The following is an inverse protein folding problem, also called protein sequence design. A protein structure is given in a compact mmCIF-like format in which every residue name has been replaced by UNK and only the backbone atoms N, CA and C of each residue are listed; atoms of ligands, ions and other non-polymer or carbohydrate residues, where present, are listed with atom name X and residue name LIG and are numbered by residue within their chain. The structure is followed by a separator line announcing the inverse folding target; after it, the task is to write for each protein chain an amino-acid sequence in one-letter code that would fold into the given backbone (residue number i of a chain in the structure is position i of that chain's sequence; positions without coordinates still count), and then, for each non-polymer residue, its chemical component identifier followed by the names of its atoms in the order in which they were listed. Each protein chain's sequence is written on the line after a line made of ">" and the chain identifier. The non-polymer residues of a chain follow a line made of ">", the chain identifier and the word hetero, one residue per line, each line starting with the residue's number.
data_IF_402131954768
#
_entry.id   IF_402131954768
#
_cell.length_a   1.000
_cell.length_b   1.000
_cell.length_c   1.000
_cell.angle_alpha   90.00
_cell.angle_beta   90.00
_cell.angle_gamma   90.00
#
_symmetry.space_group_name_H-M   'P 1'
#
loop_
_entity.id
_entity.type
_entity.pdbx_description
1 polymer ?
#
# COMPACT_ATOMS: atom_id res chain seq x y z
N UNK A 1 13.39 -0.55 7.32
CA UNK A 1 12.64 0.06 8.07
C UNK A 1 13.13 0.26 9.84
N UNK A 2 12.44 1.18 10.25
CA UNK A 2 13.48 1.91 11.14
C UNK A 2 12.11 1.37 12.11
N UNK A 3 12.63 1.38 13.68
CA UNK A 3 12.00 0.81 14.83
C UNK A 3 10.62 1.62 15.15
N UNK A 4 10.20 2.49 14.99
CA UNK A 4 9.24 3.11 15.50
C UNK A 4 8.34 2.78 13.49
N UNK A 5 8.27 2.05 12.57
CA UNK A 5 7.76 1.85 11.62
C UNK A 5 7.27 0.24 12.11
N UNK A 6 8.26 -0.37 12.52
CA UNK A 6 8.36 -1.99 12.93
C UNK A 6 7.39 -1.90 13.60
N UNK A 7 7.85 -1.48 14.85
CA UNK A 7 6.66 -1.55 15.94
C UNK A 7 5.44 -1.13 15.74
N UNK A 8 5.13 -0.05 14.90
CA UNK A 8 3.89 0.15 14.03
C UNK A 8 3.14 -0.87 13.53
N UNK A 9 3.83 -1.57 12.75
CA UNK A 9 3.30 -2.27 12.07
C UNK A 9 2.46 -3.77 13.24
N UNK A 10 3.48 -4.14 14.34
CA UNK A 10 3.11 -5.30 15.31
C UNK A 10 2.08 -4.58 16.07
N UNK A 11 2.05 -3.65 16.68
CA UNK A 11 1.18 -2.80 16.95
C UNK A 11 -0.57 -3.02 16.63
N UNK A 12 -0.41 -2.43 15.22
CA UNK A 12 -1.44 -2.65 13.93
C UNK A 12 -2.13 -3.89 14.24
N UNK A 13 -1.00 -5.00 13.78
CA UNK A 13 -1.67 -6.06 14.00
C UNK A 13 -2.20 -6.21 14.85
N UNK A 14 -1.50 -6.28 16.09
CA UNK A 14 -2.11 -6.73 17.34
C UNK A 14 -3.72 -6.06 17.54
N UNK A 15 -3.57 -4.72 17.55
CA UNK A 15 -5.26 -4.38 17.64
C UNK A 15 -6.16 -4.81 16.77
N UNK A 16 -6.22 -5.07 15.31
CA UNK A 16 -7.03 -5.16 14.42
C UNK A 16 -6.92 -6.11 14.16
N UNK A 17 -6.10 -7.43 13.81
CA UNK A 17 -5.85 -8.85 12.85
C UNK A 17 -5.36 -9.92 13.66
N UNK A 18 -4.84 -9.82 14.70
CA UNK A 18 -4.71 -10.64 15.76
C UNK A 18 -5.72 -11.50 16.03
N UNK A 19 -5.82 -13.02 16.59
CA UNK A 19 -6.95 -13.47 17.27
C UNK A 19 -6.34 -14.22 18.49
N UNK A 20 -6.92 -14.47 19.28
CA UNK A 20 -6.84 -15.56 20.34
C UNK A 20 -6.17 -16.98 20.23
N UNK A 21 -6.53 -16.84 18.47
CA UNK A 21 -5.83 -18.54 17.95
C UNK A 21 -4.25 -17.95 16.84
N UNK A 22 -4.28 -16.96 16.83
CA UNK A 22 -3.13 -16.49 15.82
C UNK A 22 -2.14 -17.51 16.12
N UNK A 23 -1.21 -18.45 14.71
CA UNK A 23 -0.52 -19.49 14.90
C UNK A 23 0.84 -17.88 14.61
N UNK A 24 2.24 -18.68 14.98
CA UNK A 24 3.44 -17.86 14.35
C UNK A 24 3.01 -17.44 12.63
N UNK A 25 2.45 -18.43 12.14
CA UNK A 25 2.81 -18.29 10.43
C UNK A 25 1.09 -16.87 10.41
N UNK A 26 0.47 -17.35 10.70
CA UNK A 26 -0.75 -16.47 10.86
C UNK A 26 -0.88 -15.03 11.06
N UNK A 27 0.32 -15.25 12.58
CA UNK A 27 0.93 -13.69 12.99
C UNK A 27 1.65 -13.25 12.61
N UNK A 28 2.64 -13.61 11.93
CA UNK A 28 3.49 -13.31 10.68
C UNK A 28 2.70 -12.41 9.45
N UNK A 29 2.03 -13.11 8.61
CA UNK A 29 0.99 -12.96 7.86
C UNK A 29 0.39 -11.59 8.12
N UNK A 30 -0.11 -11.51 9.41
CA UNK A 30 -0.92 -10.18 9.98
C UNK A 30 0.19 -9.07 10.50
N UNK A 31 1.05 -9.21 10.43
CA UNK A 31 2.51 -7.83 10.70
C UNK A 31 2.71 -7.69 9.29
N UNK A 32 2.78 -8.75 8.01
CA UNK A 32 3.23 -8.09 6.76
C UNK A 32 2.12 -7.34 6.26
N UNK A 33 0.88 -7.94 6.29
CA UNK A 33 -0.36 -6.63 6.08
C UNK A 33 -0.41 -5.51 7.09
N UNK A 34 -0.04 -5.46 8.14
CA UNK A 34 -0.18 -4.50 9.20
C UNK A 34 0.96 -3.40 8.20
N UNK A 35 2.14 -3.66 7.87
CA UNK A 35 3.20 -2.92 6.87
C UNK A 35 2.41 -2.41 5.92
N UNK A 36 1.67 -3.55 5.11
CA UNK A 36 1.15 -3.15 3.72
C UNK A 36 -0.04 -1.69 3.98
N UNK A 37 -0.85 -2.02 5.27
CA UNK A 37 -2.08 -1.08 5.30
C UNK A 37 -1.28 0.50 5.92
N UNK A 38 -0.33 -0.09 6.64
CA UNK A 38 0.18 1.83 6.80
C UNK A 38 0.94 2.36 6.25
N UNK A 39 0.84 1.73 4.50
CA UNK A 39 2.34 1.86 3.82
C UNK A 39 3.46 2.00 3.98
N UNK A 40 4.04 0.83 5.03
CA UNK A 40 5.12 0.66 5.17
C UNK A 40 5.89 -0.65 4.29
N UNK A 41 6.93 -0.61 3.85
CA UNK A 41 7.71 -1.86 3.32
C UNK A 41 7.62 -2.97 3.58
N UNK A 42 6.67 -3.41 3.36
CA UNK A 42 6.11 -5.01 4.02
C UNK A 42 6.93 -6.42 3.02
N UNK A 43 7.43 -5.86 2.09
CA UNK A 43 8.67 -6.86 1.79
C UNK A 43 10.15 -6.90 2.49
N UNK A 44 10.00 -5.51 3.34
CA UNK A 44 11.20 -5.69 4.31
C UNK A 44 10.39 -6.89 5.27
N UNK A 45 9.51 -6.61 5.62
CA UNK A 45 8.60 -7.25 6.87
C UNK A 45 8.84 -9.28 6.26
N UNK A 46 8.11 -9.08 5.07
CA UNK A 46 8.47 -10.90 4.54
C UNK A 46 9.37 -11.35 4.70
N UNK A 47 10.86 -10.66 4.01
CA UNK A 47 11.98 -11.12 4.40
C UNK A 47 12.68 -10.88 5.36
N UNK A 48 12.05 -10.39 6.74
CA UNK A 48 12.62 -10.57 8.24
C UNK A 48 11.99 -11.55 8.84
N UNK A 49 10.78 -12.32 8.06
CA UNK A 49 10.64 -13.48 9.25
C UNK A 49 11.39 -14.41 8.34
N UNK A 50 11.97 -15.00 7.04
CA UNK A 50 12.33 -16.09 6.32
C UNK A 50 13.38 -16.72 7.10
N UNK A 51 14.52 -15.96 8.42
CA UNK A 51 14.97 -16.72 9.04
C UNK A 51 14.44 -17.99 10.33
N UNK A 52 13.51 -17.32 10.55
CA UNK A 52 12.71 -17.70 11.27
C UNK A 52 11.60 -19.33 11.36
N UNK A 53 11.76 -19.65 9.70
CA UNK A 53 11.51 -21.03 9.49
C UNK A 53 10.04 -20.67 9.08
N UNK A 54 9.38 -19.84 9.05
CA UNK A 54 8.11 -19.51 8.69
C UNK A 54 7.83 -19.18 7.14
N UNK A 55 7.06 -20.38 6.43
CA UNK A 55 6.58 -19.80 5.24
C UNK A 55 5.85 -19.02 5.07
N UNK A 56 6.16 -17.68 5.17
CA UNK A 56 5.45 -16.32 4.51
C UNK A 56 5.28 -15.76 3.18
N UNK A 57 5.53 -16.58 2.75
CA UNK A 57 5.40 -16.23 1.04
C UNK A 57 3.93 -16.56 0.07
N UNK A 58 2.70 -16.90 1.17
CA UNK A 58 1.78 -17.52 1.10
C UNK A 58 0.72 -16.34 1.67
N UNK A 59 1.19 -15.48 2.51
CA UNK A 59 0.55 -14.05 3.02
C UNK A 59 -0.28 -13.57 2.38
N UNK A 60 -1.81 -13.33 1.76
CA UNK A 60 -2.40 -12.69 1.61
C UNK A 60 -2.70 -11.15 1.86
N UNK A 61 -2.02 -10.09 1.08
CA UNK A 61 -2.29 -8.63 1.93
C UNK A 61 -3.52 -7.95 1.44
N UNK A 62 -4.16 -8.50 0.42
CA UNK A 62 -5.73 -7.38 0.01
C UNK A 62 -6.71 -7.99 0.97
N UNK A 63 -6.53 -9.28 1.90
CA UNK A 63 -7.69 -9.44 2.65
C UNK A 63 -8.47 -8.16 3.55
N UNK A 64 -9.56 -7.66 3.27
CA UNK A 64 -9.99 -6.39 3.64
C UNK A 64 -9.21 -5.03 3.40
N UNK A 65 -8.42 -4.87 2.67
CA UNK A 65 -8.09 -3.75 1.89
C UNK A 65 -9.24 -2.88 0.96
N UNK A 66 -9.57 -1.44 1.37
CA UNK A 66 -10.47 -0.30 1.13
C UNK A 66 -10.06 -0.30 -0.50
N UNK A 67 -10.53 -0.84 -0.98
CA UNK A 67 -10.44 -0.28 -2.79
C UNK A 67 -10.59 1.16 -2.79
N UNK A 68 -9.83 1.71 -3.80
CA UNK A 68 -10.68 3.13 -4.28
C UNK A 68 -11.08 3.34 -5.80
N UNK A 69 -12.72 3.02 -5.69
CA UNK A 69 -13.10 3.26 -6.67
C UNK A 69 -13.40 4.16 -7.53
N UNK A 70 -13.69 4.16 -8.91
CA UNK A 70 -13.62 5.34 -9.64
C UNK A 70 -14.98 6.59 -8.98
N UNK A 71 -14.70 7.58 -9.08
CA UNK A 71 -15.35 8.68 -8.88
C UNK A 71 -15.00 8.63 -7.44
N UNK A 72 -14.48 8.10 -6.97
CA UNK A 72 -14.01 8.34 -5.51
C UNK A 72 -12.57 9.51 -4.60
N UNK A 73 -12.96 9.87 -3.90
CA UNK A 73 -11.57 10.57 -3.18
C UNK A 73 -11.23 9.95 -1.79
N UNK A 74 -10.09 9.89 -1.76
CA UNK A 74 -9.20 9.33 -0.51
C UNK A 74 -8.37 10.58 0.17
N UNK A 75 -8.80 11.12 1.24
CA UNK A 75 -7.99 11.82 2.35
C UNK A 75 -7.47 11.28 3.34
N UNK A 76 -6.33 12.22 3.50
CA UNK A 76 -4.97 12.07 4.69
C UNK A 76 -4.41 10.41 4.12
N UNK A 77 -4.24 10.07 2.74
CA UNK A 77 -3.00 9.62 2.75
C UNK A 77 -1.80 9.64 2.62
N UNK A 78 -0.81 9.22 4.20
CA UNK A 78 0.31 9.49 4.41
C UNK A 78 0.96 8.91 3.62
N UNK A 79 2.16 9.97 3.32
CA UNK A 79 3.20 9.38 1.92
C UNK A 79 4.52 10.13 2.77
N UNK A 80 5.74 9.76 2.72
CA UNK A 80 6.99 9.88 2.87
C UNK A 80 8.52 9.18 2.68
N UNK A 81 9.71 9.47 2.30
CA UNK A 81 10.71 8.26 2.55
C UNK A 81 10.79 7.27 2.88
N UNK A 82 9.38 7.06 3.95
CA UNK A 82 9.74 5.45 5.06
C UNK A 82 7.98 5.18 4.84
N UNK A 83 7.32 5.74 4.05
CA UNK A 83 5.49 5.59 4.00
C UNK A 83 5.25 5.80 2.77
N UNK A 84 5.12 4.48 1.86
CA UNK A 84 4.67 4.31 0.19
C UNK A 84 3.38 3.22 0.29
N UNK A 85 1.80 3.59 0.98
CA UNK A 85 0.88 3.15 0.64
C UNK A 85 0.34 2.69 -0.62
N UNK A 86 -0.26 1.51 -0.78
CA UNK A 86 -0.25 1.38 -2.27
C UNK A 86 -2.08 1.07 -1.90
N UNK A 87 -2.68 1.28 -2.72
CA UNK A 87 -4.24 1.23 -2.82
C UNK A 87 -5.19 0.60 -4.15
N UNK A 88 -5.75 -0.80 -3.44
CA UNK A 88 -6.36 -1.52 -4.97
C UNK A 88 -7.29 -0.13 -5.57
N UNK A 89 -7.39 -0.39 -6.68
CA UNK A 89 -8.22 0.22 -7.39
C UNK A 89 -9.49 -0.68 -7.97
N UNK A 90 -10.47 0.16 -7.56
CA UNK A 90 -12.19 -1.03 -8.19
C UNK A 90 -11.98 -0.62 -9.90
N UNK A 91 -11.58 -0.97 -11.11
CA UNK A 91 -11.87 -0.44 -11.51
C UNK A 91 -12.62 -1.58 -12.94
N UNK A 92 -13.66 -1.08 -12.88
CA UNK A 92 -14.43 -1.69 -13.86
C UNK A 92 -14.15 -1.59 -15.42
N UNK A 93 -13.33 -0.66 -15.73
CA UNK A 93 -12.52 0.21 -17.07
C UNK A 93 -10.99 -0.10 -16.83
N UNK A 94 -10.87 -0.57 -18.50
CA UNK A 94 -9.16 -0.47 -18.71
C UNK A 94 -8.54 0.98 -18.24
N UNK A 95 -9.11 1.98 -18.34
CA UNK A 95 -8.62 2.92 -18.42
C UNK A 95 -9.23 4.34 -17.01
N UNK A 96 -8.27 5.30 -16.27
CA UNK A 96 -8.55 5.94 -15.77
C UNK A 96 -7.83 7.41 -15.22
N UNK A 97 -7.72 8.08 -14.65
CA UNK A 97 -6.79 8.92 -13.86
C UNK A 97 -6.32 9.07 -12.49
N UNK A 98 -5.18 8.89 -11.99
CA UNK A 98 -5.38 9.40 -10.13
C UNK A 98 -4.85 10.67 -10.28
N UNK A 99 -5.27 11.20 -9.18
CA UNK A 99 -4.61 12.38 -9.11
C UNK A 99 -4.76 12.37 -7.43
N UNK A 100 -3.19 12.89 -6.83
CA UNK A 100 -2.64 12.98 -5.92
C UNK A 100 -2.21 14.56 -5.39
N UNK A 101 -2.65 15.21 -4.64
CA UNK A 101 -2.71 16.48 -3.48
C UNK A 101 -1.95 16.45 -2.68
N UNK A 102 -0.37 16.88 -2.14
CA UNK A 102 0.12 16.93 -1.36
C UNK A 102 -0.40 18.14 -0.44
N UNK A 103 -1.10 18.03 1.23
CA UNK A 103 -1.38 19.28 1.92
C UNK A 103 -0.32 20.89 2.18
N UNK A 104 0.78 20.17 1.43
CA UNK A 104 2.27 20.95 1.50
C UNK A 104 2.85 21.28 0.63
N UNK A 105 1.98 20.88 -0.96
CA UNK A 105 2.37 21.32 -1.95
C UNK A 105 3.63 20.36 -2.46
N UNK A 106 4.33 19.59 -2.17
CA UNK A 106 4.71 18.63 -2.26
C UNK A 106 4.87 17.62 -3.62
N UNK A 107 5.77 17.54 -4.07
CA UNK A 107 5.02 16.28 -5.29
C UNK A 107 4.85 15.02 -5.06
N UNK A 108 4.00 14.10 -5.22
CA UNK A 108 3.82 12.80 -5.22
C UNK A 108 3.84 11.98 -6.54
N UNK A 109 4.70 11.17 -6.22
CA UNK A 109 4.76 10.12 -7.40
C UNK A 109 4.18 9.32 -6.77
N UNK A 110 3.17 8.73 -8.26
CA UNK A 110 2.35 7.58 -8.41
C UNK A 110 2.79 7.00 -9.31
N UNK A 111 2.57 5.47 -8.69
CA UNK A 111 2.81 4.20 -9.62
C UNK A 111 1.40 3.35 -9.62
N UNK A 112 1.02 3.08 -11.12
CA UNK A 112 -0.07 2.32 -11.56
C UNK A 112 0.58 0.79 -11.81
N UNK A 113 0.55 -0.08 -10.77
CA UNK A 113 1.30 -1.14 -10.84
C UNK A 113 -0.13 -2.70 -11.47
N UNK A 114 0.49 -3.61 -11.55
CA UNK A 114 -0.81 -5.10 -11.90
C UNK A 114 -0.90 -5.94 -10.95
N UNK A 115 0.37 -5.77 -9.47
CA UNK A 115 0.64 -6.51 -8.27
C UNK A 115 0.45 -5.75 -7.37
N UNK A 116 0.17 -6.36 -6.00
CA UNK A 116 -0.05 -5.80 -4.79
C UNK A 116 0.97 -5.66 -4.16
N UNK A 117 2.14 -6.17 -4.54
CA UNK A 117 3.78 -5.89 -4.00
C UNK A 117 3.93 -4.60 -4.53
N UNK A 118 3.79 -3.88 -5.52
CA UNK A 118 4.01 -2.60 -6.12
C UNK A 118 5.22 -2.69 -6.82
N UNK A 119 5.69 -3.95 -7.58
CA UNK A 119 6.91 -3.97 -8.45
C UNK A 119 6.43 -4.06 -9.67
N UNK A 120 5.38 -3.93 -10.01
CA UNK A 120 4.95 -4.87 -11.73
C UNK A 120 4.18 -2.78 -12.10
N UNK A 121 5.09 -2.18 -12.59
CA UNK A 121 4.79 -0.82 -12.97
C UNK A 121 4.48 -1.19 -14.52
N UNK A 122 2.64 -0.33 -14.62
CA UNK A 122 2.53 0.02 -15.82
C UNK A 122 2.36 1.21 -16.10
N UNK A 123 1.97 2.49 -15.63
CA UNK A 123 2.14 3.82 -15.72
C UNK A 123 2.59 4.33 -14.37
N UNK A 124 3.42 5.52 -14.63
CA UNK A 124 3.66 6.56 -13.41
C UNK A 124 3.71 7.76 -14.27
N UNK A 125 3.67 8.55 -12.92
CA UNK A 125 4.05 10.08 -13.23
C UNK A 125 3.91 10.70 -11.76
N UNK A 126 4.26 12.39 -11.90
CA UNK A 126 4.11 13.35 -10.84
C UNK A 126 2.80 13.72 -10.52
N UNK A 127 1.79 13.59 -9.51
CA UNK A 127 0.71 14.43 -9.15
C UNK A 127 -0.26 13.64 -9.97
N UNK A 128 -0.74 13.32 -11.10
CA UNK A 128 -1.59 12.98 -11.58
C UNK A 128 -1.06 12.00 -13.04
N UNK A 129 -1.30 10.76 -13.08
CA UNK A 129 -1.48 9.55 -13.81
C UNK A 129 -2.43 9.05 -14.28
N UNK A 130 -2.49 9.45 -15.80
CA UNK A 130 -3.21 8.84 -17.06
C UNK A 130 -2.48 7.22 -17.64
N UNK A 131 -3.81 5.92 -16.93
CA UNK A 131 -3.63 4.96 -17.57
C UNK A 131 -4.49 3.94 -18.69
N UNK A 132 -3.75 3.50 -19.36
CA UNK A 132 -4.38 2.78 -20.11
C UNK A 132 -4.19 0.77 -19.89
N UNK A 133 -4.57 0.16 -19.63
CA UNK A 133 -4.44 -1.53 -19.44
C UNK A 133 -5.45 -2.34 -19.78
N UNK A 134 -5.46 -4.09 -20.06
CA UNK A 134 -6.34 -4.64 -20.28
C UNK A 134 -7.29 -4.85 -19.39
N UNK A 135 -8.79 -5.05 -19.68
CA UNK A 135 -9.95 -5.15 -19.19
C UNK A 135 -9.48 -6.69 -18.16
N UNK A 136 -10.01 -6.62 -16.97
CA UNK A 136 -9.75 -7.05 -15.53
C UNK A 136 -8.56 -7.89 -15.11
N UNK A 137 -7.49 -7.08 -15.63
CA UNK A 137 -6.30 -7.05 -14.56
C UNK A 137 -6.95 -6.16 -13.82
N UNK A 138 -6.20 -6.93 -12.05
CA UNK A 138 -6.29 -5.84 -11.09
C UNK A 138 -5.15 -4.89 -10.82
N UNK A 139 -5.69 -3.58 -10.62
CA UNK A 139 -4.68 -2.32 -10.66
C UNK A 139 -4.76 -1.54 -9.33
N UNK A 140 -3.74 -1.59 -9.05
CA UNK A 140 -3.19 -1.26 -8.02
C UNK A 140 -2.06 0.23 -8.02
N UNK A 141 -2.41 1.41 -7.29
CA UNK A 141 -2.35 2.65 -6.64
C UNK A 141 -1.26 3.16 -6.02
N UNK A 142 0.16 2.99 -5.76
CA UNK A 142 1.70 3.07 -5.22
C UNK A 142 1.97 4.70 -4.68
N UNK A 143 1.38 5.25 -3.75
CA UNK A 143 2.26 6.89 -3.60
C UNK A 143 3.16 6.52 -2.87
N UNK A 144 4.47 7.45 -3.03
CA UNK A 144 5.78 8.19 -2.55
C UNK A 144 5.95 9.19 -2.92
N UNK A 145 6.77 9.73 -1.79
CA UNK A 145 7.48 11.62 -2.07
C UNK A 145 8.75 11.16 -1.11
N UNK A 146 9.07 12.36 -1.78
CA UNK A 146 10.56 12.76 -1.31
C UNK A 146 10.72 13.15 0.10
N UNK A 147 9.07 13.73 1.10
CA UNK A 147 9.41 14.05 2.27
C UNK A 147 9.82 12.98 3.33
N UNK A 148 10.91 13.86 4.15
CA UNK A 148 11.57 13.30 5.65
C UNK A 148 10.41 12.83 6.31
N UNK A 149 9.30 13.41 6.50
CA UNK A 149 8.23 13.12 7.36
C UNK A 149 7.53 12.89 6.71
N UNK A 150 6.32 12.20 6.93
CA UNK A 150 4.74 11.85 6.72
C UNK A 150 3.80 13.39 6.79
N UNK A 151 3.54 13.23 5.25
CA UNK A 151 2.50 14.66 4.62
C UNK A 151 1.40 13.74 4.27
N UNK A 152 -0.11 14.30 4.49
CA UNK A 152 -1.15 13.83 4.00
C UNK A 152 -1.43 14.53 2.91
N UNK A 153 -2.06 13.50 2.02
CA UNK A 153 -2.35 13.45 0.35
C UNK A 153 -3.56 13.30 0.69
N UNK A 154 -4.23 13.94 -0.67
CA UNK A 154 -5.34 13.87 -0.96
C UNK A 154 -5.37 13.39 -2.28
N UNK A 155 -6.11 11.92 -2.31
CA UNK A 155 -5.96 10.92 -3.36
C UNK A 155 -7.28 11.22 -4.49
N UNK A 156 -7.26 11.67 -5.55
CA UNK A 156 -9.14 10.99 -6.32
C UNK A 156 -8.31 9.84 -7.44
N UNK A 157 -9.25 9.56 -7.55
CA UNK A 157 -9.70 8.72 -8.89
C UNK A 157 -11.09 8.88 -9.54
N UNK A 158 -10.61 9.56 -10.64
CA UNK A 158 -11.31 9.93 -11.94
C UNK A 158 -11.38 9.20 -13.00
#
# INVERSE_FOLDING_TARGET
>A
MDLYQAYGCFLHANRNLWTTRSTFKAGACAVIKACYDLGYDHNKARTAFQPTGLDVSSCNLLTLSVQLGAGSTKENVMVSTGRSPILELDTTDATGVITAEAADFSTVSIDITTDADGQNVVASSENEVNFTVEPGVPLFAKFSSQAATDTAVTVTFA
#
